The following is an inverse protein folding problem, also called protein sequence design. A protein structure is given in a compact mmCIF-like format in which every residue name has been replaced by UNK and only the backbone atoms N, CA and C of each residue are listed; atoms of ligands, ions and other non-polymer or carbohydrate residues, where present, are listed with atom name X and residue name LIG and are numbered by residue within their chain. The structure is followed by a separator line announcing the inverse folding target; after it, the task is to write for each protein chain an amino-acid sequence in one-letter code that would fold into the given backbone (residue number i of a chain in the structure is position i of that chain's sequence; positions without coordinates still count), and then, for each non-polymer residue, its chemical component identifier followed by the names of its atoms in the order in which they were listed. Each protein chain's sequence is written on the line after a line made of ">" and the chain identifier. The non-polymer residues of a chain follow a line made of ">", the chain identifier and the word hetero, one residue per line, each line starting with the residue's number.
data_IF_766429179149
#
_entry.id   IF_766429179149
#
_cell.length_a   1.000
_cell.length_b   1.000
_cell.length_c   1.000
_cell.angle_alpha   90.00
_cell.angle_beta   90.00
_cell.angle_gamma   90.00
#
_symmetry.space_group_name_H-M   'P 1'
#
loop_
_entity.id
_entity.type
_entity.pdbx_description
1 polymer ?
#
# COMPACT_ATOMS: atom_id res chain seq x y z
N UNK A 1 -24.42 7.96 10.66
CA UNK A 1 -24.74 7.84 8.37
C UNK A 1 -23.66 8.20 7.88
N UNK A 2 -22.61 8.11 7.71
CA UNK A 2 -21.63 8.77 7.25
C UNK A 2 -21.31 8.09 5.68
N UNK A 3 -21.70 9.05 4.59
CA UNK A 3 -21.67 8.42 3.07
C UNK A 3 -20.26 8.83 3.06
N UNK A 4 -19.74 7.37 2.36
CA UNK A 4 -17.96 7.54 1.57
C UNK A 4 -18.16 8.67 0.68
N UNK A 5 -17.00 9.38 1.03
CA UNK A 5 -16.74 10.49 0.19
C UNK A 5 -16.29 10.04 -1.62
N UNK A 6 -17.35 10.62 -2.49
CA UNK A 6 -17.56 9.58 -3.78
C UNK A 6 -15.63 9.41 -4.53
N UNK A 7 -14.96 9.99 -3.69
CA UNK A 7 -13.54 9.89 -4.50
C UNK A 7 -12.45 8.87 -4.05
N UNK A 8 -13.00 7.62 -3.01
CA UNK A 8 -12.19 6.45 -2.22
C UNK A 8 -12.75 5.59 -2.77
N UNK A 9 -11.91 4.00 -2.87
CA UNK A 9 -12.26 3.13 -3.79
C UNK A 9 -11.31 2.40 -4.06
N UNK A 10 -11.86 1.15 -5.00
CA UNK A 10 -11.08 0.17 -5.37
C UNK A 10 -11.14 -0.15 -6.71
N UNK A 11 -10.52 -0.24 -7.54
CA UNK A 11 -10.73 -0.76 -9.35
C UNK A 11 -9.76 -1.53 -9.35
N UNK A 12 -10.26 -2.76 -9.78
CA UNK A 12 -9.51 -4.12 -10.36
C UNK A 12 -9.24 -4.38 -11.42
N UNK A 13 -8.85 -5.30 -12.10
CA UNK A 13 -8.71 -6.33 -13.35
C UNK A 13 -7.85 -7.27 -13.10
N UNK A 14 -8.41 -8.80 -13.98
CA UNK A 14 -7.64 -9.70 -13.95
C UNK A 14 -7.41 -10.22 -15.42
N UNK A 15 -6.11 -11.27 -15.50
CA UNK A 15 -6.09 -11.96 -16.64
C UNK A 15 -5.61 -13.23 -16.65
N UNK A 16 -5.65 -14.04 -17.10
CA UNK A 16 -4.84 -15.55 -17.64
C UNK A 16 -3.64 -15.18 -18.67
N UNK A 17 -1.95 -15.51 -17.91
CA UNK A 17 -1.32 -15.35 -18.58
C UNK A 17 -0.71 -17.22 -18.67
N UNK A 18 -1.00 -18.16 -19.45
CA UNK A 18 -0.80 -19.37 -20.01
C UNK A 18 -1.74 -20.41 -18.46
N UNK A 19 -1.66 -20.79 -17.44
CA UNK A 19 -2.13 -21.72 -16.60
C UNK A 19 -1.81 -20.30 -15.04
N UNK A 20 -1.14 -19.40 -15.06
CA UNK A 20 -1.17 -18.67 -14.14
C UNK A 20 -2.50 -17.27 -14.05
N UNK A 21 -3.40 -17.19 -13.34
CA UNK A 21 -4.51 -16.49 -12.56
C UNK A 21 -3.52 -14.97 -12.59
N UNK A 22 -3.55 -14.08 -12.76
CA UNK A 22 -3.37 -12.83 -12.07
C UNK A 22 -4.59 -11.70 -12.50
N UNK A 23 -4.49 -11.17 -10.39
CA UNK A 23 -4.92 -10.05 -10.05
C UNK A 23 -4.52 -8.98 -9.98
N UNK A 24 -4.80 -7.80 -10.28
CA UNK A 24 -4.08 -6.30 -10.38
C UNK A 24 -5.50 -5.51 -9.47
N UNK A 25 -5.39 -4.93 -8.42
CA UNK A 25 -5.83 -3.62 -7.54
C UNK A 25 -5.34 -2.76 -6.94
N UNK A 26 -6.24 -1.53 -7.76
CA UNK A 26 -5.60 -0.10 -7.26
C UNK A 26 -6.85 0.23 -6.11
N UNK A 27 -6.25 0.62 -5.36
CA UNK A 27 -6.88 1.45 -4.62
C UNK A 27 -6.58 2.73 -3.92
N UNK A 28 -7.68 3.63 -3.39
CA UNK A 28 -7.20 4.98 -2.81
C UNK A 28 -8.39 5.09 -1.90
N UNK A 29 -7.86 4.91 -0.71
CA UNK A 29 -8.79 4.40 1.06
C UNK A 29 -8.63 5.85 1.80
N UNK A 30 -9.54 5.70 2.92
CA UNK A 30 -9.64 6.74 3.53
C UNK A 30 -8.65 7.53 3.92
N UNK A 31 -8.52 9.15 3.44
CA UNK A 31 -7.01 9.89 4.22
C UNK A 31 -7.44 10.22 5.62
N UNK A 32 -6.35 10.98 6.36
CA UNK A 32 -6.62 11.17 7.27
C UNK A 32 -5.52 10.95 8.17
N UNK A 33 -5.31 11.25 9.31
CA UNK A 33 -4.04 10.97 10.22
C UNK A 33 -4.78 9.26 11.36
N UNK A 34 -6.09 9.51 11.99
CA UNK A 34 -6.62 9.18 12.25
C UNK A 34 -7.49 8.10 12.17
N UNK A 35 -7.87 8.16 10.85
CA UNK A 35 -8.51 7.09 9.92
C UNK A 35 -8.23 5.54 9.63
N UNK A 36 -7.38 4.97 10.46
CA UNK A 36 -6.35 3.61 10.57
C UNK A 36 -7.69 2.59 10.18
N UNK A 37 -9.07 2.77 10.80
CA UNK A 37 -9.96 2.05 10.96
C UNK A 37 -10.67 1.93 9.78
N UNK A 38 -10.85 2.99 9.22
CA UNK A 38 -11.89 3.50 7.95
C UNK A 38 -10.61 2.95 6.73
N UNK A 39 -9.23 3.28 6.55
CA UNK A 39 -8.68 2.17 5.61
C UNK A 39 -8.78 0.71 5.80
N UNK A 40 -8.71 0.19 6.82
CA UNK A 40 -8.98 -1.21 7.12
C UNK A 40 -10.06 -1.75 6.53
N UNK A 41 -11.24 -1.06 6.81
CA UNK A 41 -12.56 -1.23 6.47
C UNK A 41 -12.76 -1.42 4.99
N UNK A 42 -12.02 -0.20 4.04
CA UNK A 42 -11.82 0.24 2.71
C UNK A 42 -11.29 -1.13 2.12
N UNK A 43 -10.34 -1.78 2.63
CA UNK A 43 -9.59 -2.89 2.02
C UNK A 43 -10.36 -4.37 2.58
N UNK A 44 -11.07 -4.43 3.77
CA UNK A 44 -12.09 -5.54 3.51
C UNK A 44 -13.07 -5.36 2.52
N UNK A 45 -13.62 -4.13 2.65
CA UNK A 45 -14.59 -3.88 1.68
C UNK A 45 -14.13 -4.20 0.09
N UNK A 46 -13.22 -3.82 -0.03
CA UNK A 46 -12.42 -4.05 -1.72
C UNK A 46 -12.47 -5.71 -1.53
N UNK A 47 -11.85 -6.41 -0.85
CA UNK A 47 -12.12 -8.07 -0.68
C UNK A 47 -13.75 -8.23 -0.79
N UNK A 48 -14.20 -8.16 -0.29
CA UNK A 48 -15.37 -8.68 -0.01
C UNK A 48 -16.65 -8.16 -1.45
N UNK A 49 -16.25 -6.91 -1.85
CA UNK A 49 -17.14 -6.52 -2.49
C UNK A 49 -16.51 -6.82 -4.59
N UNK A 50 -15.22 -6.65 -5.06
CA UNK A 50 -14.89 -6.77 -5.64
C UNK A 50 -15.32 -8.17 -6.37
N UNK A 51 -15.68 -8.90 -7.21
CA UNK A 51 -16.24 -9.82 -8.05
C UNK A 51 -16.28 -9.33 -9.18
N UNK A 52 -15.44 -10.95 -9.68
CA UNK A 52 -15.42 -11.50 -11.09
C UNK A 52 -15.83 -12.28 -11.59
N UNK A 53 -16.28 -12.65 -12.91
CA UNK A 53 -16.93 -13.91 -13.66
C UNK A 53 -16.87 -15.07 -13.06
N UNK A 54 -17.77 -15.33 -13.00
CA UNK A 54 -17.84 -17.35 -12.73
C UNK A 54 -17.47 -17.53 -10.92
N UNK A 55 -17.95 -15.99 -10.19
CA UNK A 55 -17.80 -16.36 -8.78
C UNK A 55 -16.73 -16.32 -8.44
N UNK A 56 -15.64 -15.37 -9.47
CA UNK A 56 -14.24 -15.66 -9.10
C UNK A 56 -14.13 -14.03 -8.20
N UNK A 57 -12.99 -14.30 -6.85
CA UNK A 57 -13.10 -13.19 -6.27
C UNK A 57 -11.35 -12.75 -6.01
N UNK A 58 -10.61 -11.82 -5.49
CA UNK A 58 -9.42 -11.19 -5.70
C UNK A 58 -8.50 -12.29 -4.85
N UNK A 59 -8.85 -13.12 -3.93
CA UNK A 59 -7.74 -13.87 -3.06
C UNK A 59 -8.06 -15.44 -3.75
N UNK A 60 -9.08 -15.27 -4.75
CA UNK A 60 -8.70 -17.02 -5.78
C UNK A 60 -7.70 -16.96 -6.93
N UNK A 61 -7.03 -15.74 -7.06
CA UNK A 61 -6.40 -15.81 -7.89
C UNK A 61 -4.27 -16.37 -7.64
N UNK A 62 -4.00 -16.43 -8.71
CA UNK A 62 -2.34 -17.42 -8.26
C UNK A 62 -1.49 -16.12 -8.02
N UNK A 63 -2.00 -15.17 -8.25
CA UNK A 63 -1.21 -13.83 -8.20
C UNK A 63 -1.50 -12.65 -8.24
N UNK A 64 -1.84 -12.05 -6.89
CA UNK A 64 -2.24 -11.13 -6.80
C UNK A 64 -1.33 -9.74 -6.71
N UNK A 65 -1.69 -8.62 -7.20
CA UNK A 65 -0.56 -7.25 -6.99
C UNK A 65 -1.71 -6.22 -6.55
N UNK A 66 -1.62 -5.68 -5.93
CA UNK A 66 -2.38 -4.51 -4.63
C UNK A 66 -1.61 -3.06 -4.52
N UNK A 67 -1.98 -2.14 -5.13
CA UNK A 67 -1.36 -0.96 -4.96
C UNK A 67 -2.46 0.01 -4.78
N UNK A 68 -1.58 1.51 -4.83
CA UNK A 68 -2.13 2.35 -5.35
C UNK A 68 -1.48 3.46 -3.55
N UNK A 69 -3.10 4.88 -3.56
CA UNK A 69 -2.92 5.47 -2.17
C UNK A 69 -3.87 4.84 -1.16
N UNK A 70 -2.89 3.88 -0.37
CA UNK A 70 -3.56 3.34 0.87
C UNK A 70 -3.76 4.34 1.79
N UNK A 71 -3.25 5.58 1.95
CA UNK A 71 -3.07 6.75 2.91
C UNK A 71 -2.93 6.41 4.07
N UNK A 72 -2.35 5.16 4.47
CA UNK A 72 -1.30 4.79 5.95
C UNK A 72 -0.33 5.96 6.34
N UNK A 73 -0.47 6.24 7.28
CA UNK A 73 0.58 7.87 8.02
C UNK A 73 1.66 6.86 8.74
N UNK A 74 2.39 8.12 9.45
CA UNK A 74 3.56 7.49 10.42
C UNK A 74 3.26 7.73 11.47
N UNK A 75 3.12 7.28 12.43
CA UNK A 75 2.86 7.79 14.01
C UNK A 75 3.88 8.80 14.62
N UNK A 76 4.44 9.65 14.24
CA UNK A 76 5.40 10.39 14.53
C UNK A 76 4.76 12.07 14.31
N UNK A 77 6.29 12.78 15.16
CA UNK A 77 5.75 14.60 14.96
C UNK A 77 6.67 14.36 13.33
N UNK A 78 6.20 15.60 12.47
CA UNK A 78 6.73 16.40 11.72
C UNK A 78 8.19 16.34 11.51
N UNK A 79 8.77 16.88 12.35
CA UNK A 79 9.89 17.01 12.70
C UNK A 79 10.72 15.59 12.95
N UNK A 80 10.74 14.48 13.57
CA UNK A 80 11.44 13.48 13.69
C UNK A 80 11.47 12.81 12.88
N UNK A 81 9.86 12.93 11.57
CA UNK A 81 9.83 12.17 10.17
C UNK A 81 10.77 13.02 9.35
N UNK A 82 10.58 13.89 9.29
CA UNK A 82 11.78 15.36 7.91
C UNK A 82 13.19 15.01 8.44
N UNK A 83 13.24 14.55 10.05
CA UNK A 83 14.85 14.39 10.12
C UNK A 83 15.27 12.85 10.04
N UNK A 84 14.36 12.39 10.42
CA UNK A 84 14.90 10.76 9.61
C UNK A 84 14.74 10.60 8.07
N UNK A 85 14.16 11.11 7.38
CA UNK A 85 14.35 11.05 5.86
C UNK A 85 15.42 12.19 5.44
N UNK A 86 15.83 13.10 5.88
CA UNK A 86 16.79 13.92 5.36
C UNK A 86 18.25 12.79 5.78
N UNK A 87 18.44 12.60 7.16
CA UNK A 87 19.19 11.47 7.39
C UNK A 87 19.55 10.18 6.39
N UNK A 88 18.38 9.43 5.76
CA UNK A 88 17.95 8.40 4.97
C UNK A 88 18.18 7.16 6.26
N UNK A 89 17.79 7.81 7.13
CA UNK A 89 17.64 6.99 8.59
C UNK A 89 16.30 6.36 8.30
N UNK A 90 15.44 5.50 7.35
CA UNK A 90 14.08 4.77 7.28
C UNK A 90 13.78 4.04 7.88
N UNK A 91 14.48 3.08 8.58
CA UNK A 91 14.38 1.67 9.17
C UNK A 91 13.85 2.60 10.44
N UNK A 92 14.30 3.77 10.78
CA UNK A 92 13.42 4.03 12.23
C UNK A 92 12.16 4.31 12.26
N UNK A 93 11.89 4.57 11.06
CA UNK A 93 10.24 5.08 11.29
C UNK A 93 9.29 4.28 10.88
N UNK A 94 9.98 2.91 10.40
CA UNK A 94 9.13 1.45 10.26
C UNK A 94 8.08 1.23 11.26
N UNK A 95 8.71 1.33 13.19
CA UNK A 95 7.76 1.00 13.70
C UNK A 95 6.52 1.75 14.32
N UNK A 96 6.87 3.02 13.25
CA UNK A 96 5.56 4.16 13.39
C UNK A 96 4.45 3.84 12.30
N UNK A 97 5.12 3.23 11.31
CA UNK A 97 3.76 3.27 9.67
C UNK A 97 2.87 2.28 10.20
N UNK A 98 1.59 2.92 9.89
CA UNK A 98 0.66 1.97 10.13
C UNK A 98 0.54 1.04 10.05
N UNK A 99 0.57 0.79 8.58
CA UNK A 99 0.54 -0.24 6.96
C UNK A 99 0.89 -1.09 7.56
N UNK A 100 2.61 -1.05 7.96
CA UNK A 100 3.42 -2.23 8.80
C UNK A 100 2.45 -2.58 10.52
N UNK A 101 2.45 -1.68 10.80
CA UNK A 101 1.42 -2.26 12.59
C UNK A 101 0.45 -2.82 12.06
N UNK A 102 -0.89 -2.38 11.18
CA UNK A 102 -1.81 -3.03 11.00
C UNK A 102 -1.53 -4.03 10.53
N UNK A 103 -0.92 -4.54 9.44
CA UNK A 103 -0.11 -5.98 8.89
C UNK A 103 0.57 -6.56 9.52
N UNK A 104 1.56 -6.37 10.68
CA UNK A 104 1.75 -7.04 11.49
C UNK A 104 0.74 -7.48 12.56
N UNK A 105 0.00 -6.80 13.37
CA UNK A 105 -1.11 -7.47 13.71
C UNK A 105 -2.27 -8.37 13.00
N UNK A 106 -1.60 -8.93 11.70
CA UNK A 106 -2.86 -9.58 10.79
C UNK A 106 -4.45 -8.66 11.11
N UNK A 107 -4.39 -7.65 10.77
CA UNK A 107 -5.62 -6.71 10.40
C UNK A 107 -6.39 -6.59 8.86
N UNK A 108 -4.83 -6.58 8.30
CA UNK A 108 -4.91 -5.95 7.27
C UNK A 108 -4.31 -7.08 5.95
N UNK A 109 -4.08 -6.99 4.70
CA UNK A 109 -2.88 -7.49 3.82
C UNK A 109 -2.50 -8.50 4.65
N UNK A 110 -2.95 -9.88 4.98
CA UNK A 110 -2.51 -11.31 5.74
C UNK A 110 -2.18 -11.50 4.72
N UNK A 111 -0.97 -12.38 4.75
CA UNK A 111 -0.02 -12.93 3.89
C UNK A 111 0.30 -12.77 2.83
N UNK A 112 0.12 -11.16 2.18
CA UNK A 112 1.00 -10.45 1.34
C UNK A 112 2.48 -10.24 1.80
N UNK A 113 3.74 -9.64 0.86
CA UNK A 113 4.38 -9.30 0.90
C UNK A 113 4.76 -8.09 0.36
N UNK A 114 5.45 -6.81 0.78
CA UNK A 114 5.68 -6.09 0.40
C UNK A 114 7.69 -5.39 0.82
N UNK A 115 8.22 -5.02 -0.58
CA UNK A 115 9.41 -4.70 -0.50
C UNK A 115 9.74 -3.66 0.79
N UNK A 116 11.20 -3.74 0.82
CA UNK A 116 11.76 -2.91 2.45
C UNK A 116 11.05 -1.42 2.23
N UNK A 117 11.08 -0.37 2.84
CA UNK A 117 10.88 1.14 2.88
C UNK A 117 11.94 1.47 3.02
N UNK A 118 13.08 1.98 1.77
CA UNK A 118 14.81 2.20 1.63
C UNK A 118 14.36 3.50 1.05
N UNK A 119 13.31 3.89 1.08
CA UNK A 119 13.07 5.29 0.32
C UNK A 119 12.29 6.45 1.41
N UNK A 120 12.43 7.43 1.12
CA UNK A 120 11.73 9.06 1.45
C UNK A 120 10.07 8.80 1.24
N UNK A 121 9.42 8.76 2.34
CA UNK A 121 8.39 9.41 2.95
C UNK A 121 7.76 9.88 1.42
N UNK A 122 6.70 9.45 0.59
CA UNK A 122 6.35 9.96 -0.94
C UNK A 122 4.95 11.05 -0.76
N UNK A 123 4.39 11.06 0.38
CA UNK A 123 3.30 11.95 1.14
C UNK A 123 3.80 13.02 2.01
N UNK A 124 3.36 14.51 2.37
CA UNK A 124 3.60 15.54 1.12
C UNK A 124 4.15 16.55 0.99
N UNK A 125 4.63 16.33 -0.61
CA UNK A 125 5.70 17.39 -1.16
C UNK A 125 4.49 18.26 -1.18
N UNK A 126 5.10 20.27 -0.96
CA UNK A 126 4.54 20.83 -2.00
C UNK A 126 5.37 21.10 -3.26
N UNK A 127 4.00 21.76 -4.14
CA UNK A 127 3.88 21.72 -5.39
C UNK A 127 5.46 21.82 -6.23
N UNK A 128 5.70 21.39 -7.05
CA UNK A 128 7.08 21.67 -7.77
C UNK A 128 8.16 21.96 -6.75
N UNK A 129 8.28 21.43 -5.47
CA UNK A 129 9.40 21.14 -4.53
C UNK A 129 9.40 19.65 -4.00
N UNK A 130 11.06 19.48 -3.66
CA UNK A 130 11.26 18.78 -2.70
C UNK A 130 10.95 18.51 -1.06
N UNK A 131 10.34 19.80 -0.71
CA UNK A 131 10.12 20.39 0.45
C UNK A 131 8.61 19.50 0.74
N UNK A 132 8.96 19.23 2.09
CA UNK A 132 7.30 18.27 2.65
C UNK A 132 6.71 19.70 2.90
N UNK A 133 5.04 19.34 2.90
CA UNK A 133 4.40 20.70 3.08
C UNK A 133 4.93 21.66 4.26
N UNK A 134 4.81 22.45 3.36
CA UNK A 134 5.05 24.16 4.05
C UNK A 134 4.00 24.59 4.25
N UNK A 135 2.85 24.45 4.29
CA UNK A 135 1.62 25.00 4.48
C UNK A 135 1.01 24.53 5.68
N UNK A 136 0.13 25.87 6.27
CA UNK A 136 -0.39 25.63 7.53
C UNK A 136 -1.16 24.60 8.23
N UNK A 137 -1.03 23.33 7.14
CA UNK A 137 -1.90 22.16 7.67
C UNK A 137 -0.13 20.86 7.95
N UNK A 138 0.84 21.73 7.81
CA UNK A 138 1.99 20.96 8.15
C UNK A 138 1.89 19.49 8.07
N UNK A 139 1.26 18.66 7.20
CA UNK A 139 1.08 17.18 7.50
C UNK A 139 2.15 17.06 7.75
N UNK A 140 2.48 15.81 8.49
CA UNK A 140 3.44 14.53 9.02
C UNK A 140 3.71 13.91 7.34
N UNK A 141 4.80 13.99 7.25
CA UNK A 141 5.51 12.99 5.95
C UNK A 141 4.99 11.44 6.09
N UNK A 142 4.21 10.90 4.96
CA UNK A 142 3.88 9.85 5.21
C UNK A 142 4.24 8.61 3.64
N UNK A 143 4.46 7.52 4.03
CA UNK A 143 4.52 6.36 2.80
C UNK A 143 3.11 6.06 2.79
N UNK A 144 2.38 6.68 1.72
CA UNK A 144 0.91 6.29 1.33
C UNK A 144 0.68 6.02 0.43
N UNK A 145 1.56 5.83 -0.90
CA UNK A 145 1.88 5.13 -2.07
C UNK A 145 2.41 3.68 -1.59
N UNK A 146 1.58 2.68 -2.11
CA UNK A 146 2.62 1.40 -1.81
C UNK A 146 1.76 0.01 -2.56
N UNK A 147 2.91 -0.97 -2.42
CA UNK A 147 2.72 -2.30 -3.73
C UNK A 147 2.83 -3.09 -2.73
N UNK A 148 1.75 -4.05 -3.06
CA UNK A 148 1.59 -5.89 -2.05
C UNK A 148 1.55 -6.58 -3.13
N UNK A 149 2.31 -7.57 -2.93
CA UNK A 149 2.01 -8.89 -3.71
C UNK A 149 1.93 -10.20 -3.06
N UNK A 150 0.53 -11.06 -3.17
CA UNK A 150 0.52 -12.51 -2.87
C UNK A 150 0.90 -13.49 -3.95
N UNK A 151 1.22 -14.53 -3.17
CA UNK A 151 0.95 -15.59 -4.22
C UNK A 151 0.34 -17.02 -3.19
N UNK A 152 -0.46 -17.32 -3.91
CA UNK A 152 -1.72 -18.74 -3.25
C UNK A 152 -0.92 -19.71 -3.56
N UNK A 153 0.23 -20.31 -4.35
CA UNK A 153 1.00 -21.43 -4.77
C UNK A 153 2.07 -21.19 -4.36
N UNK A 154 2.54 -22.50 -4.21
CA UNK A 154 3.99 -22.84 -3.25
C UNK A 154 4.74 -21.52 -3.67
N UNK A 155 5.39 -20.95 -2.47
CA UNK A 155 6.15 -19.73 -2.35
C UNK A 155 8.01 -19.86 -2.73
N UNK A 156 8.25 -20.09 -4.42
CA UNK A 156 9.27 -19.66 -4.65
C UNK A 156 9.26 -19.85 -6.32
N UNK A 157 8.31 -19.37 -6.90
CA UNK A 157 8.20 -18.58 -8.29
C UNK A 157 8.46 -17.46 -8.59
N UNK A 158 8.35 -16.69 -7.48
CA UNK A 158 8.73 -15.12 -7.62
C UNK A 158 9.50 -14.56 -6.64
N UNK A 159 10.52 -13.82 -7.37
CA UNK A 159 11.65 -13.09 -6.41
C UNK A 159 11.70 -11.84 -6.66
N UNK A 160 11.53 -10.79 -5.85
CA UNK A 160 11.51 -9.44 -5.65
C UNK A 160 13.21 -9.04 -6.11
N UNK A 161 13.34 -8.44 -6.65
CA UNK A 161 14.46 -8.04 -7.68
C UNK A 161 15.21 -6.57 -7.78
N UNK A 162 14.02 -6.04 -7.48
CA UNK A 162 13.96 -3.91 -7.26
C UNK A 162 13.08 -3.80 -6.44
N UNK A 163 12.80 -3.29 -5.23
CA UNK A 163 12.20 -2.03 -4.85
C UNK A 163 12.31 -0.51 -4.71
N UNK A 164 11.75 -0.20 -5.28
CA UNK A 164 12.41 1.34 -5.51
C UNK A 164 10.89 2.31 -5.61
N UNK A 165 11.11 3.78 -4.86
CA UNK A 165 10.29 4.86 -5.05
C UNK A 165 9.56 4.85 -6.51
N UNK A 166 10.10 5.08 -7.67
CA UNK A 166 9.89 4.85 -9.22
C UNK A 166 9.09 3.36 -9.33
N UNK A 167 9.71 2.22 -9.20
CA UNK A 167 9.68 1.06 -9.34
C UNK A 167 9.24 -0.47 -8.90
N UNK A 168 8.36 -1.40 -8.88
CA UNK A 168 8.69 -2.75 -8.34
C UNK A 168 9.12 -3.50 -9.36
N UNK A 169 10.36 -4.29 -9.35
CA UNK A 169 10.70 -5.31 -10.41
C UNK A 169 10.77 -6.73 -9.69
N UNK A 170 9.79 -7.67 -10.08
CA UNK A 170 9.60 -9.01 -9.45
C UNK A 170 10.11 -9.93 -10.85
N UNK A 171 11.04 -10.96 -10.65
CA UNK A 171 11.13 -12.07 -11.71
C UNK A 171 10.39 -12.80 -11.53
N UNK A 172 9.63 -13.70 -11.99
CA UNK A 172 9.06 -15.06 -12.45
C UNK A 172 9.94 -16.22 -13.33
N UNK A 173 10.24 -17.50 -12.11
CA UNK A 173 10.93 -18.62 -12.92
C UNK A 173 9.68 -19.35 -13.55
N UNK A 174 9.67 -19.41 -14.52
CA UNK A 174 8.25 -20.60 -15.24
C UNK A 174 9.09 -21.59 -15.72
#
# INVERSE_FOLDING_TARGET
>A
MGGATGNKGSVAFRMVVHSTSFCFVCSHFAAGQNEVRDRNEDFSSALRKIKFPQGREIESHDVIFWFGDFNYRINLSGDEVKKAASSSEFSKLWPYDQLLQQKGNGLVFVGFQEGALSFAPTYKYDTFSDDYDTSEKCRVPAWTDRILWKERRIPTDTKLIRFEYSSIVLQWTL
#
